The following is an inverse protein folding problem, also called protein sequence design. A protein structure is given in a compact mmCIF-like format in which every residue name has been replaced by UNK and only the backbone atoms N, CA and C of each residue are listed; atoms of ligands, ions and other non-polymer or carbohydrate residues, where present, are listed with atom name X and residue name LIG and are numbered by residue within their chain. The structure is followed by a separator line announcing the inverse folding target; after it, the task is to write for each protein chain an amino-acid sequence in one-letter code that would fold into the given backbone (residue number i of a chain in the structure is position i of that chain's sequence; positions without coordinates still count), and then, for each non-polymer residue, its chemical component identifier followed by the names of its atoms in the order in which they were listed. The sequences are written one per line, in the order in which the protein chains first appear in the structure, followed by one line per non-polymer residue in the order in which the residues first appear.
data_IF_085544457346
#
_entry.id   IF_085544457346
#
_cell.length_a   1.000
_cell.length_b   1.000
_cell.length_c   1.000
_cell.angle_alpha   90.00
_cell.angle_beta   90.00
_cell.angle_gamma   90.00
#
_symmetry.space_group_name_H-M   'P 1'
#
loop_
_entity.id
_entity.type
_entity.pdbx_description
1 polymer ?
#
# COMPACT_ATOMS: atom_id res chain seq x y z
N UNK A 1 4.65 -10.15 -18.35
CA UNK A 1 5.37 -8.75 -19.10
C UNK A 1 6.03 -8.11 -17.78
N UNK A 2 7.07 -8.22 -17.27
CA UNK A 2 7.73 -7.36 -16.01
C UNK A 2 7.94 -6.10 -16.23
N UNK A 3 7.41 -5.21 -15.41
CA UNK A 3 7.63 -3.38 -15.12
C UNK A 3 9.40 -3.27 -14.57
N UNK A 4 9.71 -2.20 -15.04
CA UNK A 4 11.56 -2.36 -14.42
C UNK A 4 10.95 -0.49 -14.40
N UNK A 5 11.38 0.07 -14.10
CA UNK A 5 12.28 1.27 -13.77
C UNK A 5 13.91 1.40 -14.48
N UNK A 6 13.72 2.12 -15.58
CA UNK A 6 15.44 1.69 -16.14
C UNK A 6 15.92 3.82 -16.30
N UNK A 7 17.08 3.61 -15.74
CA UNK A 7 17.84 5.17 -15.71
C UNK A 7 19.14 5.07 -14.86
N UNK A 8 19.00 6.14 -14.65
CA UNK A 8 20.54 6.59 -13.93
C UNK A 8 20.51 6.03 -12.15
N UNK A 9 21.31 5.31 -11.60
CA UNK A 9 20.96 4.66 -10.28
C UNK A 9 22.45 5.13 -10.15
N UNK A 10 22.67 5.88 -9.10
CA UNK A 10 23.71 5.66 -7.94
C UNK A 10 24.13 5.22 -6.52
N UNK A 11 24.65 4.66 -6.44
CA UNK A 11 25.05 3.44 -5.33
C UNK A 11 23.46 2.62 -5.06
N UNK A 12 22.81 1.78 -5.76
CA UNK A 12 21.47 1.53 -5.57
C UNK A 12 20.37 2.86 -5.55
N UNK A 13 20.81 4.06 -5.38
CA UNK A 13 19.58 4.98 -5.55
C UNK A 13 19.22 5.44 -7.11
N UNK A 14 17.97 5.59 -6.88
CA UNK A 14 17.00 5.52 -8.14
C UNK A 14 17.00 7.68 -8.42
N UNK A 15 18.06 8.09 -9.17
CA UNK A 15 18.33 9.35 -9.21
C UNK A 15 17.30 10.03 -10.06
N UNK A 16 17.39 9.30 -11.57
CA UNK A 16 15.94 9.62 -12.91
C UNK A 16 15.94 8.44 -13.34
N UNK A 17 14.60 7.90 -13.71
CA UNK A 17 14.45 6.62 -14.55
C UNK A 17 12.66 6.78 -15.10
N UNK A 18 12.88 6.29 -15.89
CA UNK A 18 11.75 5.66 -17.14
C UNK A 18 10.93 4.61 -16.69
N UNK A 19 9.42 4.48 -16.59
CA UNK A 19 8.61 3.13 -16.78
C UNK A 19 9.47 2.35 -17.87
N UNK A 20 9.87 0.94 -18.22
CA UNK A 20 10.10 0.23 -18.96
C UNK A 20 9.44 -1.43 -18.64
N UNK A 21 9.94 -1.86 -20.05
CA UNK A 21 9.18 -3.41 -19.73
C UNK A 21 10.41 -4.55 -20.25
N UNK A 22 10.50 -5.63 -19.22
CA UNK A 22 11.48 -6.65 -19.57
C UNK A 22 11.06 -7.44 -20.77
N UNK A 23 11.47 -7.59 -22.07
CA UNK A 23 11.35 -7.53 -23.06
C UNK A 23 12.37 -9.09 -23.40
N UNK A 24 12.70 -9.19 -22.69
CA UNK A 24 14.01 -10.53 -23.10
C UNK A 24 15.16 -10.64 -21.86
N UNK A 25 15.58 -11.91 -21.37
CA UNK A 25 16.15 -11.61 -20.33
C UNK A 25 17.32 -12.89 -20.83
N UNK A 26 18.55 -13.01 -20.60
CA UNK A 26 19.63 -14.11 -20.48
C UNK A 26 20.58 -13.99 -19.43
N UNK A 27 20.61 -15.31 -18.63
CA UNK A 27 22.10 -15.23 -17.81
C UNK A 27 23.21 -15.76 -18.98
N UNK A 28 24.54 -14.73 -18.77
CA UNK A 28 26.15 -14.98 -19.32
C UNK A 28 27.28 -14.75 -18.11
N UNK A 29 27.54 -15.71 -17.94
CA UNK A 29 29.09 -15.28 -16.99
C UNK A 29 28.62 -14.92 -15.98
N UNK A 30 27.56 -15.40 -15.01
CA UNK A 30 26.66 -15.14 -13.92
C UNK A 30 26.14 -13.73 -13.91
N UNK A 31 26.01 -12.76 -15.18
CA UNK A 31 25.39 -11.58 -15.32
C UNK A 31 23.92 -11.74 -15.95
N UNK A 32 23.22 -11.51 -15.08
CA UNK A 32 21.63 -11.14 -15.64
C UNK A 32 21.18 -10.17 -16.29
N UNK A 33 21.42 -10.04 -18.29
CA UNK A 33 20.98 -9.31 -19.35
C UNK A 33 19.71 -9.16 -19.74
N UNK A 34 19.60 -7.82 -19.35
CA UNK A 34 18.04 -7.26 -19.71
C UNK A 34 17.64 -6.61 -21.04
N UNK A 35 16.83 -7.42 -21.92
CA UNK A 35 16.30 -5.95 -22.91
C UNK A 35 15.35 -5.72 -22.89
N UNK A 36 15.27 -4.34 -22.77
CA UNK A 36 14.23 -3.35 -22.15
C UNK A 36 13.57 -3.02 -23.09
N UNK A 37 11.80 -2.43 -23.39
CA UNK A 37 11.52 -1.52 -23.98
C UNK A 37 10.72 -0.32 -23.47
N UNK A 38 11.26 0.87 -23.17
CA UNK A 38 10.75 2.08 -22.96
C UNK A 38 9.36 2.31 -23.05
N UNK A 39 8.83 2.82 -21.90
CA UNK A 39 7.04 3.18 -22.19
C UNK A 39 7.20 4.45 -23.11
N UNK A 40 6.28 4.68 -23.36
CA UNK A 40 6.08 6.09 -24.62
C UNK A 40 5.93 6.81 -23.28
N UNK A 41 5.32 6.68 -21.66
CA UNK A 41 5.22 7.77 -21.02
C UNK A 41 6.51 8.08 -20.78
N UNK A 42 7.12 9.84 -20.68
CA UNK A 42 7.93 10.16 -20.56
C UNK A 42 7.94 11.21 -18.62
N UNK A 43 7.07 10.17 -18.32
CA UNK A 43 7.16 10.65 -16.87
C UNK A 43 8.71 10.12 -15.68
N UNK A 44 9.59 11.13 -15.42
CA UNK A 44 10.79 10.57 -14.67
C UNK A 44 10.67 10.21 -13.65
N UNK A 45 10.87 9.26 -13.08
CA UNK A 45 10.80 8.61 -11.51
C UNK A 45 11.84 8.59 -10.43
N UNK A 46 12.31 9.25 -8.98
CA UNK A 46 13.43 9.38 -9.06
C UNK A 46 13.15 8.62 -7.25
N UNK A 47 13.92 8.16 -6.45
CA UNK A 47 13.63 7.92 -4.97
C UNK A 47 13.64 9.23 -4.34
N UNK A 48 12.43 8.97 -3.60
CA UNK A 48 11.60 10.47 -2.12
C UNK A 48 11.82 9.86 -1.50
N UNK A 49 12.01 9.63 -0.18
CA UNK A 49 12.29 8.64 1.16
C UNK A 49 10.86 10.17 1.81
N UNK A 50 9.42 9.66 1.93
CA UNK A 50 8.58 10.31 2.79
C UNK A 50 9.41 10.70 4.12
N UNK A 51 8.84 11.73 4.86
CA UNK A 51 9.24 11.91 6.39
C UNK A 51 7.87 12.75 6.67
N UNK A 52 7.90 13.06 8.38
CA UNK A 52 6.63 13.80 8.79
C UNK A 52 5.65 14.54 8.06
N UNK A 53 6.75 15.59 7.35
CA UNK A 53 6.12 16.71 6.90
C UNK A 53 5.87 16.58 5.27
N UNK A 54 6.61 15.31 4.51
CA UNK A 54 6.60 15.80 3.31
C UNK A 54 6.74 14.40 2.35
N UNK A 55 6.31 14.12 1.48
CA UNK A 55 6.51 13.10 0.57
C UNK A 55 7.71 13.20 0.26
N UNK A 56 8.21 13.79 -0.46
CA UNK A 56 9.39 14.19 -0.76
C UNK A 56 9.53 13.58 -2.89
N UNK A 57 8.69 13.01 -2.95
CA UNK A 57 8.14 12.76 -4.28
C UNK A 57 6.55 13.37 -4.91
N UNK A 58 6.04 13.14 -6.01
CA UNK A 58 4.66 13.47 -6.56
C UNK A 58 3.96 12.12 -6.13
N UNK A 59 2.68 12.94 -4.86
CA UNK A 59 1.89 12.34 -4.45
C UNK A 59 0.61 11.50 -5.75
N UNK A 60 0.61 12.47 -6.73
CA UNK A 60 0.06 12.18 -7.94
C UNK A 60 0.57 11.20 -8.83
N UNK A 61 1.81 10.87 -8.83
CA UNK A 61 2.28 10.35 -9.79
C UNK A 61 2.25 8.27 -9.65
N UNK A 62 1.53 8.20 -10.44
CA UNK A 62 0.73 6.70 -10.04
C UNK A 62 2.54 5.22 -9.96
N UNK A 63 1.94 4.68 -9.33
CA UNK A 63 3.43 4.13 -9.29
C UNK A 63 2.86 2.73 -10.68
N UNK A 64 3.75 2.40 -11.75
CA UNK A 64 3.79 1.71 -12.97
C UNK A 64 3.42 0.33 -12.76
N UNK A 65 3.64 0.12 -11.72
CA UNK A 65 3.42 -1.31 -11.38
C UNK A 65 2.23 -1.68 -10.91
N UNK A 66 1.65 -1.14 -9.72
CA UNK A 66 0.25 -0.80 -9.21
C UNK A 66 -0.62 -0.36 -10.11
N UNK A 67 -0.06 0.25 -11.29
CA UNK A 67 -0.91 0.55 -12.57
C UNK A 67 -1.76 -0.30 -13.15
N UNK A 68 -1.20 -1.25 -13.64
CA UNK A 68 -1.48 -2.44 -14.18
C UNK A 68 -1.64 -3.76 -12.94
N UNK A 69 -2.30 -3.70 -12.11
CA UNK A 69 -2.06 -4.85 -11.00
C UNK A 69 -3.16 -4.49 -10.53
N UNK A 70 -3.86 -3.29 -9.98
CA UNK A 70 -4.86 -3.16 -9.32
C UNK A 70 -5.71 -1.95 -9.60
N UNK A 71 -6.68 -1.73 -9.51
CA UNK A 71 -7.44 -1.00 -9.23
C UNK A 71 -8.62 0.03 -8.23
N UNK A 72 -9.00 1.05 -7.73
CA UNK A 72 -9.66 1.82 -6.92
C UNK A 72 -11.18 1.07 -7.41
N UNK A 73 -12.30 0.93 -6.89
CA UNK A 73 -13.62 1.11 -7.48
C UNK A 73 -14.19 1.41 -5.80
N UNK A 74 -15.49 1.62 -6.15
CA UNK A 74 -16.65 1.78 -5.18
C UNK A 74 -17.03 0.31 -4.80
N UNK A 75 -17.58 0.26 -3.62
CA UNK A 75 -18.10 -1.19 -2.97
C UNK A 75 -19.42 -0.49 -2.17
N UNK A 76 -20.37 -1.48 -1.96
CA UNK A 76 -21.62 -1.16 -1.54
C UNK A 76 -21.48 -0.46 0.01
N UNK A 77 -20.81 -0.71 0.48
CA UNK A 77 -20.57 -0.37 2.02
C UNK A 77 -20.09 0.05 2.65
N UNK A 78 -18.78 -0.35 2.28
CA UNK A 78 -17.16 0.14 2.59
C UNK A 78 -16.65 1.42 1.80
N UNK A 79 -17.36 2.54 1.19
CA UNK A 79 -17.14 2.91 0.32
C UNK A 79 -16.13 2.84 -0.86
N UNK A 80 -14.41 2.73 -0.88
CA UNK A 80 -14.01 2.50 -1.89
C UNK A 80 -13.09 1.25 -1.27
N UNK A 81 -12.59 0.32 -2.58
CA UNK A 81 -12.16 -0.68 -2.08
C UNK A 81 -11.06 -0.99 -3.82
N UNK A 82 -10.13 -1.92 -3.11
CA UNK A 82 -8.89 -2.25 -4.43
C UNK A 82 -8.85 -3.52 -4.79
N UNK A 83 -9.17 -3.98 -6.31
CA UNK A 83 -9.98 -4.45 -6.70
C UNK A 83 -8.70 -4.94 -7.93
N UNK A 84 -8.15 -6.67 -7.96
CA UNK A 84 -7.56 -7.13 -9.31
C UNK A 84 -7.90 -6.53 -10.48
N UNK A 85 -6.81 -6.19 -11.06
CA UNK A 85 -6.80 -5.86 -12.79
C UNK A 85 -6.74 -7.39 -13.56
N UNK A 86 -5.80 -7.69 -12.86
CA UNK A 86 -5.95 -9.33 -13.59
C UNK A 86 -5.50 -10.00 -12.40
N UNK A 87 -4.87 -11.89 -12.66
CA UNK A 87 -4.98 -12.81 -11.70
C UNK A 87 -3.57 -12.54 -11.24
N UNK A 88 -3.59 -12.46 -9.78
CA UNK A 88 -2.27 -12.29 -8.88
C UNK A 88 -2.41 -14.08 -8.09
N UNK A 89 -1.00 -14.20 -8.01
CA UNK A 89 -0.89 -15.28 -7.62
C UNK A 89 -0.10 -15.39 -5.87
N UNK A 90 -0.77 -16.48 -5.03
CA UNK A 90 -0.05 -16.43 -3.35
C UNK A 90 1.93 -15.77 -3.12
N UNK A 91 2.18 -15.16 -2.63
CA UNK A 91 3.43 -14.45 -2.51
C UNK A 91 3.51 -13.55 -3.37
N UNK A 92 2.54 -12.98 -4.73
CA UNK A 92 3.21 -11.79 -5.36
C UNK A 92 2.67 -10.97 -4.64
N UNK A 93 3.70 -8.98 -4.35
CA UNK A 93 3.00 -7.85 -4.54
C UNK A 93 1.57 -7.47 -5.40
N UNK A 94 0.51 -7.02 -4.50
CA UNK A 94 -0.51 -6.71 -4.94
C UNK A 94 -0.69 -4.96 -5.62
N UNK A 95 0.06 -4.37 -3.85
CA UNK A 95 0.22 -3.08 -4.03
C UNK A 95 0.78 -2.61 -2.92
N UNK A 96 1.64 -1.79 -2.66
CA UNK A 96 2.26 -0.51 -2.20
C UNK A 96 1.68 0.25 -1.38
N UNK A 97 2.18 0.24 0.08
CA UNK A 97 0.97 0.78 1.23
C UNK A 97 2.54 2.31 1.71
N UNK A 98 2.17 3.56 1.06
CA UNK A 98 3.62 4.55 1.58
C UNK A 98 2.71 5.49 1.97
N UNK A 99 3.57 6.49 3.08
CA UNK A 99 2.65 7.59 3.75
C UNK A 99 3.57 8.55 4.01
N UNK A 100 3.20 9.69 4.61
CA UNK A 100 3.93 10.42 5.54
C UNK A 100 4.27 9.34 6.69
N UNK A 101 6.10 9.37 6.89
CA UNK A 101 6.07 8.75 8.20
C UNK A 101 6.52 9.63 9.30
N UNK A 102 5.91 8.89 10.63
CA UNK A 102 6.01 9.59 11.81
C UNK A 102 6.70 8.51 12.66
N UNK A 103 7.22 9.10 13.59
CA UNK A 103 8.26 8.34 14.74
C UNK A 103 7.07 8.61 15.86
N UNK A 104 6.25 7.62 16.30
CA UNK A 104 5.69 7.60 17.50
C UNK A 104 6.18 8.31 19.06
N UNK A 105 7.11 8.36 19.26
CA UNK A 105 7.72 8.57 20.01
C UNK A 105 8.54 9.61 20.09
N UNK A 106 8.64 10.84 19.01
CA UNK A 106 8.53 11.89 18.96
C UNK A 106 7.94 12.88 18.47
N UNK A 107 6.83 12.17 17.81
CA UNK A 107 5.78 12.97 17.21
C UNK A 107 4.02 12.05 17.72
N UNK A 108 3.33 12.83 18.42
CA UNK A 108 2.28 12.20 19.49
C UNK A 108 1.11 12.37 17.82
N UNK A 109 0.84 11.44 17.88
CA UNK A 109 -0.78 11.72 16.90
C UNK A 109 -1.77 12.11 17.66
N UNK A 110 -1.54 11.49 18.86
CA UNK A 110 -2.93 11.04 19.40
C UNK A 110 -2.76 12.37 20.95
N UNK A 111 -3.81 13.09 21.34
CA UNK A 111 -3.66 13.61 22.13
C UNK A 111 -5.05 13.47 23.03
N UNK A 112 -4.84 14.02 24.79
CA UNK A 112 -5.99 13.38 25.75
C UNK A 112 -7.17 14.45 24.84
N UNK A 113 -7.01 15.70 25.06
CA UNK A 113 -8.19 16.18 24.14
C UNK A 113 -8.71 16.34 22.59
N UNK A 114 -8.16 14.90 21.92
CA UNK A 114 -9.28 14.44 20.70
C UNK A 114 -10.68 13.88 21.28
N UNK A 115 -11.24 14.69 20.47
CA UNK A 115 -12.57 13.44 20.40
C UNK A 115 -12.43 11.70 19.77
N UNK A 116 -13.33 10.64 20.16
CA UNK A 116 -13.23 10.22 18.82
C UNK A 116 -13.47 9.89 17.80
N UNK A 117 -13.96 10.68 17.18
CA UNK A 117 -14.29 11.02 15.62
C UNK A 117 -12.45 11.52 15.07
N UNK A 118 -12.32 12.09 15.56
CA UNK A 118 -10.36 12.91 15.44
C UNK A 118 -9.65 11.58 15.41
N UNK A 119 -9.76 10.76 16.58
CA UNK A 119 -8.68 9.23 17.07
C UNK A 119 -9.11 8.13 15.82
N UNK A 120 -10.65 7.92 15.40
CA UNK A 120 -11.10 7.49 14.34
C UNK A 120 -10.62 7.95 12.83
N UNK A 121 -10.53 9.01 12.50
CA UNK A 121 -9.71 9.98 11.45
C UNK A 121 -8.48 9.74 11.44
N UNK A 122 -7.59 9.47 12.00
CA UNK A 122 -6.16 9.49 12.02
C UNK A 122 -6.00 7.74 11.85
N UNK A 123 -6.87 6.53 12.88
CA UNK A 123 -6.62 5.46 12.61
C UNK A 123 -6.85 4.93 11.40
N UNK A 124 -7.88 5.81 10.55
CA UNK A 124 -8.23 5.30 9.13
C UNK A 124 -7.14 4.89 8.26
N UNK A 125 -6.45 5.40 8.18
CA UNK A 125 -4.71 5.43 7.43
C UNK A 125 -3.94 4.87 8.08
N UNK A 126 -3.61 5.18 9.52
CA UNK A 126 -2.55 4.74 10.04
C UNK A 126 -2.21 3.53 10.04
N UNK A 127 -0.66 2.70 10.13
CA UNK A 127 -0.58 1.28 9.58
C UNK A 127 1.25 1.80 10.60
N UNK A 128 1.53 0.79 10.92
CA UNK A 128 2.82 0.15 11.45
C UNK A 128 3.67 0.47 10.86
N UNK A 129 4.96 0.69 10.39
CA UNK A 129 5.67 0.22 9.50
C UNK A 129 7.07 -0.24 9.99
N UNK A 130 7.49 -0.02 11.35
CA UNK A 130 8.61 -0.78 11.98
C UNK A 130 8.88 -0.45 13.10
N UNK A 131 8.73 -1.29 14.44
CA UNK A 131 9.22 -0.63 15.95
C UNK A 131 8.16 0.77 16.14
N UNK A 132 8.59 2.06 16.46
CA UNK A 132 8.52 2.91 16.43
C UNK A 132 7.96 4.10 15.49
N UNK A 133 7.91 3.36 13.89
CA UNK A 133 7.76 4.42 13.08
C UNK A 133 6.41 4.13 12.33
N UNK A 134 5.92 4.82 12.10
CA UNK A 134 4.12 4.77 11.87
C UNK A 134 4.34 5.38 10.37
N UNK A 135 3.44 5.22 9.72
CA UNK A 135 3.03 5.59 8.52
C UNK A 135 1.04 6.08 8.12
N UNK A 136 1.14 7.76 7.89
CA UNK A 136 -0.21 7.66 7.99
C UNK A 136 -0.43 8.46 6.60
N UNK A 137 -1.47 8.67 6.00
CA UNK A 137 -2.22 9.22 4.98
C UNK A 137 -3.35 10.74 5.59
N UNK A 138 -2.96 11.44 5.82
CA UNK A 138 -3.80 12.58 6.59
C UNK A 138 -5.32 13.10 5.16
N UNK A 139 -5.93 13.97 5.60
CA UNK A 139 -6.68 14.48 4.71
C UNK A 139 -5.65 15.35 3.64
N UNK A 140 -5.46 16.05 2.83
CA UNK A 140 -6.37 15.54 1.75
C UNK A 140 -6.40 14.39 0.69
N UNK A 141 -5.27 13.45 1.29
CA UNK A 141 -4.60 12.65 0.47
C UNK A 141 -5.77 11.18 0.64
N UNK A 142 -6.50 11.39 1.14
CA UNK A 142 -7.67 10.33 0.93
C UNK A 142 -8.04 10.21 -0.47
N UNK A 143 -8.27 11.16 -1.11
CA UNK A 143 -8.79 11.50 -2.77
C UNK A 143 -7.60 11.15 -3.54
N UNK A 144 -8.38 10.38 -4.59
CA UNK A 144 -6.93 9.77 -5.57
C UNK A 144 -6.45 11.27 -6.30
N UNK A 145 -7.21 12.10 -6.36
CA UNK A 145 -7.06 13.54 -6.68
C UNK A 145 -5.79 14.06 -6.60
N UNK A 146 -5.60 13.45 -4.88
CA UNK A 146 -4.61 14.23 -4.05
C UNK A 146 -3.10 13.22 -4.05
N UNK A 147 -3.72 11.98 -3.49
CA UNK A 147 -2.96 10.76 -3.58
C UNK A 147 -3.13 9.53 -4.18
N UNK A 148 -2.01 9.28 -5.65
CA UNK A 148 -2.75 7.94 -6.21
C UNK A 148 -0.80 7.13 -6.24
N UNK A 149 0.03 7.82 -5.79
CA UNK A 149 1.04 7.52 -5.47
C UNK A 149 1.62 5.87 -5.45
N UNK A 150 0.69 5.53 -4.28
CA UNK A 150 0.20 4.17 -4.37
C UNK A 150 -1.01 3.85 -3.85
N UNK A 151 -1.39 2.69 -3.63
CA UNK A 151 -2.55 2.29 -3.44
C UNK A 151 -3.12 1.54 -2.41
N UNK A 152 -2.62 0.97 -1.59
CA UNK A 152 -2.92 0.42 -0.18
C UNK A 152 -3.70 0.46 0.66
N UNK A 153 -3.76 1.54 0.87
CA UNK A 153 -4.43 2.59 1.51
C UNK A 153 -5.93 2.54 1.22
N UNK A 154 -6.52 2.23 -0.07
CA UNK A 154 -7.46 1.63 -0.25
C UNK A 154 -8.20 0.35 -0.20
N UNK A 155 -7.33 -0.77 0.45
CA UNK A 155 -7.67 -1.89 0.94
C UNK A 155 -8.55 -1.67 2.47
N UNK A 156 -9.72 -2.96 1.84
CA UNK A 156 -10.65 -3.09 3.10
C UNK A 156 -10.61 -3.63 4.13
N UNK A 157 -10.95 -3.83 5.07
CA UNK A 157 -10.76 -5.11 6.25
C UNK A 157 -11.59 -6.20 5.63
N UNK A 158 -11.59 -7.42 5.87
CA UNK A 158 -12.18 -8.53 6.26
C UNK A 158 -11.78 -9.75 7.59
N UNK A 159 -12.81 -10.22 8.39
CA UNK A 159 -12.27 -11.35 8.89
C UNK A 159 -12.44 -12.46 8.56
N UNK A 160 -13.72 -12.56 7.55
CA UNK A 160 -13.61 -13.98 6.12
C UNK A 160 -12.79 -14.17 5.65
N UNK A 161 -13.05 -13.47 4.39
CA UNK A 161 -12.50 -13.67 3.37
C UNK A 161 -11.52 -13.13 2.91
N UNK A 162 -10.52 -12.81 3.58
CA UNK A 162 -9.02 -12.42 3.63
C UNK A 162 -7.99 -13.10 2.40
N UNK A 163 -7.62 -12.42 1.23
CA UNK A 163 -6.39 -13.28 0.61
C UNK A 163 -5.31 -12.10 0.39
N UNK A 164 -5.25 -10.92 0.96
CA UNK A 164 -3.37 -10.47 1.45
C UNK A 164 -3.43 -10.47 2.68
N UNK A 165 -2.16 -9.62 2.65
CA UNK A 165 -1.95 -9.41 4.30
C UNK A 165 -0.72 -8.27 4.01
N UNK A 166 -0.32 -7.51 4.97
CA UNK A 166 0.84 -6.37 4.94
C UNK A 166 2.16 -7.12 5.08
N UNK A 167 3.08 -6.56 4.59
CA UNK A 167 3.89 -6.91 4.73
C UNK A 167 5.35 -5.70 4.60
N UNK A 168 6.61 -5.79 5.25
CA UNK A 168 7.48 -4.97 4.54
C UNK A 168 8.19 -5.15 3.38
N UNK A 169 8.36 -4.42 2.98
CA UNK A 169 8.84 -3.60 1.03
C UNK A 169 9.83 -2.79 1.32
N UNK A 170 11.01 -3.04 0.48
CA UNK A 170 11.72 -2.04 -0.22
C UNK A 170 11.19 -1.52 -1.48
N UNK A 171 10.78 -0.35 -2.07
CA UNK A 171 10.53 0.35 -3.28
C UNK A 171 11.57 1.27 -3.93
N UNK A 172 11.63 1.30 -4.97
CA UNK A 172 12.90 2.32 -5.40
C UNK A 172 12.62 3.60 -5.18
N UNK A 173 11.29 3.91 -5.37
CA UNK A 173 10.67 5.41 -5.02
C UNK A 173 10.49 6.09 -4.01
N UNK A 174 10.73 5.08 -2.74
CA UNK A 174 9.93 5.20 -1.46
C UNK A 174 10.19 4.75 -0.56
N UNK A 175 11.92 3.62 -0.56
CA UNK A 175 12.41 3.34 0.30
C UNK A 175 11.76 1.99 1.02
N UNK A 176 11.88 2.44 2.24
CA UNK A 176 11.15 0.89 2.73
C UNK A 176 9.73 1.07 3.50
N UNK A 177 8.85 0.94 3.25
CA UNK A 177 7.34 1.31 3.34
C UNK A 177 6.86 -0.17 3.88
N UNK A 178 5.35 -0.33 3.54
CA UNK A 178 4.44 -1.59 3.80
C UNK A 178 3.82 -2.10 2.34
N UNK A 179 3.70 -3.10 2.02
CA UNK A 179 3.08 -3.72 1.23
C UNK A 179 1.83 -4.75 1.13
N UNK A 180 1.26 -4.85 0.07
CA UNK A 180 -0.02 -5.83 0.18
C UNK A 180 0.83 -6.90 -0.54
N UNK A 181 0.88 -8.09 -0.06
CA UNK A 181 1.26 -9.81 -0.16
C UNK A 181 -0.15 -10.44 -0.54
N UNK A 182 -0.37 -10.84 -1.21
CA UNK A 182 -1.69 -12.23 -1.97
C UNK A 182 -1.21 -13.89 -1.04
N UNK A 183 -2.41 -13.54 -0.17
CA UNK A 183 -1.95 -14.93 0.69
C UNK A 183 -2.81 -16.32 0.14
N UNK A 184 -3.67 -15.66 -0.76
CA UNK A 184 -4.52 -16.46 -1.79
C UNK A 184 -4.18 -16.07 -3.37
N UNK A 185 -4.71 -16.85 -4.40
CA UNK A 185 -4.60 -16.81 -5.53
C UNK A 185 -5.96 -15.89 -5.83
N UNK A 186 -5.46 -14.57 -6.35
CA UNK A 186 -7.19 -13.20 -6.54
C UNK A 186 -7.27 -13.25 -8.12
N UNK A 187 -8.53 -13.25 -8.61
CA UNK A 187 -9.34 -13.87 -10.22
C UNK A 187 -9.10 -12.20 -10.49
N UNK A 188 -9.12 -11.86 -11.86
CA UNK A 188 -9.62 -10.50 -11.87
C UNK A 188 -10.74 -10.06 -11.74
N UNK A 189 -11.22 -8.97 -11.05
CA UNK A 189 -12.01 -8.12 -10.77
C UNK A 189 -12.46 -8.68 -9.07
N UNK A 190 -11.55 -9.40 -8.73
CA UNK A 190 -11.78 -9.77 -7.11
C UNK A 190 -11.34 -8.82 -5.87
N UNK A 191 -12.08 -8.53 -4.99
CA UNK A 191 -11.53 -7.49 -4.29
C UNK A 191 -10.35 -7.37 -3.34
N UNK A 192 -9.78 -7.25 -2.99
CA UNK A 192 -8.99 -7.81 -2.28
C UNK A 192 -8.77 -6.95 -1.10
N UNK A 193 -9.00 -8.09 0.10
CA UNK A 193 -9.33 -7.99 1.65
C UNK A 193 -8.31 -8.48 2.48
N UNK A 194 -7.61 -7.39 3.83
CA UNK A 194 -6.96 -7.83 4.55
C UNK A 194 -7.70 -8.04 5.68
N UNK A 195 -6.99 -8.55 6.75
CA UNK A 195 -6.85 -8.44 8.38
C UNK A 195 -6.65 -7.06 9.07
N UNK A 196 -6.87 -6.19 9.45
CA UNK A 196 -6.56 -4.70 9.87
C UNK A 196 -5.67 -5.15 11.02
N UNK A 197 -5.59 -6.23 11.69
CA UNK A 197 -5.49 -6.35 13.17
C UNK A 197 -5.33 -5.46 14.20
N UNK A 198 -6.22 -4.92 14.43
CA UNK A 198 -6.67 -3.53 15.25
C UNK A 198 -6.99 -4.70 16.75
N UNK A 199 -5.55 -4.50 17.82
CA UNK A 199 -6.13 -4.98 19.24
C UNK A 199 -7.83 -4.99 19.74
N UNK A 200 -8.08 -5.99 20.05
CA UNK A 200 -9.66 -6.24 20.08
C UNK A 200 -10.11 -5.61 21.55
N UNK A 201 -9.16 -5.85 22.63
CA UNK A 201 -9.10 -5.07 24.03
C UNK A 201 -8.70 -3.74 23.92
N UNK A 202 -8.29 -3.19 23.35
CA UNK A 202 -8.01 -1.87 23.48
C UNK A 202 -9.29 -0.58 22.60
N UNK A 203 -9.46 0.57 23.92
CA UNK A 203 -10.48 1.29 23.62
C UNK A 203 -10.19 2.36 22.19
N UNK A 204 -8.87 2.66 22.26
CA UNK A 204 -8.31 3.26 20.72
C UNK A 204 -8.69 2.47 19.44
N UNK A 205 -8.55 1.05 19.47
CA UNK A 205 -9.76 0.64 18.33
C UNK A 205 -10.86 0.57 17.45
N UNK A 206 -10.53 1.26 16.66
CA UNK A 206 -11.56 2.01 15.85
C UNK A 206 -13.25 1.11 15.84
N UNK A 207 -14.05 1.81 16.27
CA UNK A 207 -15.77 1.25 17.17
C UNK A 207 -15.94 0.37 15.89
N UNK A 208 -15.87 0.93 14.57
CA UNK A 208 -16.55 0.00 13.29
C UNK A 208 -15.98 -1.08 13.21
N UNK A 209 -14.94 -1.50 13.58
CA UNK A 209 -13.71 -2.79 13.44
C UNK A 209 -14.25 -3.65 15.21
N UNK A 210 -14.34 -2.72 16.38
CA UNK A 210 -15.14 -3.80 17.19
C UNK A 210 -16.15 -4.28 17.08
N UNK A 211 -17.08 -3.76 16.50
CA UNK A 211 -18.08 -4.03 15.91
C UNK A 211 -18.69 -4.75 15.14
N UNK A 212 -17.82 -4.81 14.18
CA UNK A 212 -17.63 -6.30 13.02
C UNK A 212 -16.83 -7.41 14.24
N UNK A 213 -16.31 -7.42 14.92
CA UNK A 213 -15.23 -8.43 15.62
C UNK A 213 -16.74 -9.09 16.18
N UNK A 214 -17.51 -8.41 16.72
CA UNK A 214 -18.61 -8.83 17.49
C UNK A 214 -19.04 -9.66 17.15
N UNK A 215 -19.44 -9.06 16.03
CA UNK A 215 -21.01 -9.85 14.65
C UNK A 215 -20.10 -11.34 14.14
N UNK A 216 -18.79 -11.18 13.96
CA UNK A 216 -18.12 -12.13 13.31
C UNK A 216 -17.72 -13.82 14.53
N UNK A 217 -17.68 -12.96 16.04
CA UNK A 217 -17.69 -14.18 17.08
C UNK A 217 -18.83 -14.35 16.82
N UNK A 218 -20.27 -14.07 16.46
CA UNK A 218 -21.65 -14.56 17.03
C UNK A 218 -21.64 -15.02 15.76
N UNK A 219 -21.28 -14.89 14.88
CA UNK A 219 -21.34 -16.08 13.32
C UNK A 219 -20.43 -17.16 13.60
N UNK A 220 -19.27 -17.51 14.20
CA UNK A 220 -18.81 -18.60 14.59
C UNK A 220 -19.17 -19.26 15.78
N UNK A 221 -20.03 -18.88 16.68
CA UNK A 221 -20.49 -19.37 17.70
C UNK A 221 -21.76 -20.34 17.48
N UNK A 222 -22.40 -19.71 16.06
CA UNK A 222 -23.75 -20.43 14.72
C UNK A 222 -23.24 -21.93 14.01
N UNK A 223 -22.00 -21.62 13.91
CA UNK A 223 -21.38 -22.59 12.96
C UNK A 223 -21.07 -24.28 13.60
#
# INVERSE_FOLDING_TARGET
MKTALWGIFINGTMISAKEAVIVAQRCFDGVKRLRLSLSPNDEDFHFGRPNHMRFNFNPTQTDPYERKRVNVRETNDRGQGLFAKSRIEPGDVVAYYAGLIFDSKTHEMFSPNMTQSQVDEIHRMLIVLEGDLEMNLPRPYWELAQYRATLGHKVNHSFHQTNAEFIMSYHPRFGWIRALRATKRVSRGQEILVDYGYPIDDEQSPAWYLEAYHRYQDSCAKS
#
